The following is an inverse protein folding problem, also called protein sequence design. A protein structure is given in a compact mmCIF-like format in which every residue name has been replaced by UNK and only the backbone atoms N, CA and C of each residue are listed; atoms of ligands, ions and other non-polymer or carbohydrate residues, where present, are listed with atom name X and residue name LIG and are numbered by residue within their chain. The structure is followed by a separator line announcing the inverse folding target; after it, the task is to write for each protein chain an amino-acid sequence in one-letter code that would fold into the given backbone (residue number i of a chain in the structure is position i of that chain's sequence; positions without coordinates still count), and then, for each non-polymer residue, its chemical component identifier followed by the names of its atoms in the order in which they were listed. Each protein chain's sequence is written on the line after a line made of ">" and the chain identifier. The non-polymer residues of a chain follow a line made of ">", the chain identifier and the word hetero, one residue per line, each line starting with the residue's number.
data_IF_426921670638
#
_entry.id   IF_426921670638
#
_cell.length_a   1.000
_cell.length_b   1.000
_cell.length_c   1.000
_cell.angle_alpha   90.00
_cell.angle_beta   90.00
_cell.angle_gamma   90.00
#
_symmetry.space_group_name_H-M   'P 1'
#
loop_
_entity.id
_entity.type
_entity.pdbx_description
1 polymer ?
#
# COMPACT_ATOMS: atom_id res chain seq x y z
N UNK A 1 3.34 -4.24 3.55
CA UNK A 1 2.61 -5.18 3.54
C UNK A 1 2.71 -7.04 4.37
N UNK A 2 1.78 -7.57 4.34
CA UNK A 2 2.19 -8.73 5.52
C UNK A 2 1.84 -9.56 4.82
N UNK A 3 2.09 -11.17 4.84
CA UNK A 3 1.74 -12.37 4.69
C UNK A 3 1.37 -12.97 5.60
N UNK A 4 0.40 -13.37 5.38
CA UNK A 4 -0.17 -14.88 6.34
C UNK A 4 1.13 -16.30 5.93
N UNK A 5 0.92 -16.99 7.32
CA UNK A 5 2.29 -17.90 7.36
C UNK A 5 2.30 -19.14 6.18
N UNK A 6 3.21 -19.26 5.57
CA UNK A 6 3.22 -20.25 4.70
C UNK A 6 3.44 -18.99 3.06
N UNK A 7 3.38 -18.46 3.41
CA UNK A 7 3.13 -16.72 2.06
C UNK A 7 4.38 -16.05 2.23
N UNK A 8 4.59 -15.49 1.26
CA UNK A 8 5.92 -14.53 0.82
C UNK A 8 5.30 -13.01 0.19
N UNK A 9 5.80 -12.35 0.21
CA UNK A 9 5.21 -10.72 -0.50
C UNK A 9 6.77 -10.31 -0.52
N UNK A 10 6.90 -10.03 -1.74
CA UNK A 10 7.92 -9.12 -2.01
C UNK A 10 7.86 -8.13 -3.05
N UNK A 11 8.43 -6.80 -3.30
CA UNK A 11 8.96 -6.39 -1.56
C UNK A 11 7.92 -6.34 -0.96
N UNK A 12 7.94 -6.16 0.43
CA UNK A 12 7.62 -6.31 1.94
C UNK A 12 6.83 -4.46 1.63
N UNK A 13 7.03 -3.84 0.97
CA UNK A 13 6.90 -2.84 1.41
C UNK A 13 7.22 -1.45 0.15
N UNK A 14 6.70 -0.84 -0.77
CA UNK A 14 6.95 0.19 -1.57
C UNK A 14 6.75 1.41 -0.90
N UNK A 15 7.58 2.47 -1.83
CA UNK A 15 7.83 3.95 -1.21
C UNK A 15 8.35 4.59 -2.20
N UNK A 16 7.26 5.91 -2.50
CA UNK A 16 7.26 6.60 -4.02
C UNK A 16 6.67 8.26 -3.31
N UNK A 17 7.59 9.14 -3.92
CA UNK A 17 7.45 10.23 -3.34
C UNK A 17 6.48 11.26 -5.02
N UNK A 18 5.72 11.38 -4.48
CA UNK A 18 5.12 12.56 -5.86
C UNK A 18 5.32 13.69 -5.55
N UNK A 19 5.80 14.48 -6.95
CA UNK A 19 6.08 15.47 -6.99
C UNK A 19 5.21 16.38 -7.89
N UNK A 20 4.97 17.98 -7.64
CA UNK A 20 4.44 18.73 -8.44
C UNK A 20 2.48 17.32 -8.54
N UNK A 21 1.77 17.52 -7.21
CA UNK A 21 0.93 17.27 -6.75
C UNK A 21 -0.82 18.00 -7.83
N UNK A 22 -0.72 17.76 -8.75
CA UNK A 22 -2.20 18.30 -9.44
C UNK A 22 -3.15 18.93 -8.59
N UNK A 23 -4.00 19.84 -8.85
CA UNK A 23 -4.93 20.12 -7.80
C UNK A 23 -6.22 19.57 -8.35
N UNK A 24 -6.39 18.82 -7.51
CA UNK A 24 -9.01 18.41 -7.73
C UNK A 24 -8.39 17.11 -9.22
N UNK A 25 -6.99 16.92 -9.29
CA UNK A 25 -6.98 15.46 -9.84
C UNK A 25 -6.58 14.32 -9.09
N UNK A 26 -7.36 13.22 -9.44
CA UNK A 26 -6.38 12.00 -9.02
C UNK A 26 -5.20 11.72 -9.17
N UNK A 27 -4.23 11.34 -8.64
CA UNK A 27 -3.31 10.31 -8.88
C UNK A 27 -3.34 9.14 -8.39
N UNK A 28 -2.74 8.52 -9.34
CA UNK A 28 -2.97 6.78 -9.05
C UNK A 28 -1.39 6.22 -8.68
N UNK A 29 -1.01 5.83 -7.50
CA UNK A 29 0.35 5.31 -6.94
C UNK A 29 0.19 3.52 -7.51
N UNK A 30 1.12 3.16 -8.52
CA UNK A 30 1.07 1.33 -7.97
C UNK A 30 2.31 0.82 -7.70
N UNK A 31 2.12 0.44 -6.72
CA UNK A 31 3.42 -0.70 -5.63
C UNK A 31 3.20 -1.93 -6.53
N UNK A 32 3.98 -2.98 -7.28
CA UNK A 32 4.42 -3.87 -7.51
C UNK A 32 4.79 -5.01 -6.37
N UNK A 33 3.98 -5.64 -6.15
CA UNK A 33 4.10 -6.60 -5.09
C UNK A 33 4.18 -8.36 -6.03
N UNK A 34 5.48 -8.79 -5.21
CA UNK A 34 4.67 -10.95 -6.17
C UNK A 34 4.40 -11.62 -4.72
N UNK A 35 3.35 -12.12 -4.89
CA UNK A 35 2.81 -13.12 -3.48
C UNK A 35 3.64 -14.47 -4.41
N UNK A 36 3.78 -15.13 -3.14
CA UNK A 36 4.40 -16.85 -3.17
C UNK A 36 3.81 -17.40 -1.81
N UNK A 37 2.95 -18.61 -2.08
CA UNK A 37 2.45 -19.63 -0.98
C UNK A 37 3.52 -21.15 -1.36
N UNK A 38 3.36 -21.17 0.07
CA UNK A 38 3.57 -23.28 -0.60
C UNK A 38 3.12 -23.81 0.11
N UNK A 39 1.69 -23.55 0.04
CA UNK A 39 0.69 -24.42 1.09
C UNK A 39 -0.61 -24.18 -0.19
N UNK A 40 -1.22 -25.23 -0.46
CA UNK A 40 -2.70 -24.68 -1.08
C UNK A 40 -4.25 -24.39 -0.32
N UNK A 41 -4.85 -24.00 -0.76
CA UNK A 41 -6.09 -23.01 0.14
C UNK A 41 -6.17 -21.67 0.21
N UNK A 42 -6.92 -21.25 0.79
CA UNK A 42 -7.38 -19.57 0.93
C UNK A 42 -5.91 -18.81 1.78
N UNK A 43 -5.66 -18.02 1.37
CA UNK A 43 -4.06 -17.11 1.62
C UNK A 43 -4.95 -15.16 1.74
N UNK A 44 -5.03 -14.94 3.07
CA UNK A 44 -5.16 -13.64 3.51
C UNK A 44 -4.10 -12.23 3.95
N UNK A 45 -4.12 -11.51 2.57
CA UNK A 45 -2.45 -10.46 2.73
C UNK A 45 -3.00 -9.31 3.67
N UNK A 46 -2.59 -8.48 3.74
CA UNK A 46 -2.56 -6.94 4.73
C UNK A 46 -2.07 -6.37 4.07
N UNK A 47 -2.53 -4.95 3.10
CA UNK A 47 -1.76 -4.02 2.43
C UNK A 47 -2.44 -2.28 3.66
N UNK A 48 -1.38 -1.76 4.16
CA UNK A 48 -1.80 -0.61 4.89
C UNK A 48 -0.40 0.55 3.83
N UNK A 49 -1.54 1.56 3.90
CA UNK A 49 -0.91 2.84 3.15
C UNK A 49 -0.83 3.55 3.98
N UNK A 50 0.32 4.51 4.07
CA UNK A 50 0.09 5.71 4.44
C UNK A 50 0.36 6.87 3.62
N UNK A 51 0.53 8.22 3.79
CA UNK A 51 0.83 9.02 3.04
C UNK A 51 0.88 10.36 3.78
N UNK A 52 1.72 11.44 3.32
CA UNK A 52 2.62 12.27 4.74
C UNK A 52 3.21 13.18 3.44
N UNK A 53 2.81 14.34 3.71
CA UNK A 53 3.51 15.92 2.90
C UNK A 53 4.69 15.92 3.67
N UNK A 54 6.04 15.58 2.39
CA UNK A 54 7.37 16.04 2.58
C UNK A 54 7.72 17.09 3.24
N UNK A 55 7.77 17.88 3.96
CA UNK A 55 8.18 19.18 4.99
C UNK A 55 8.41 20.11 4.09
N UNK A 56 7.22 20.50 2.92
CA UNK A 56 7.18 21.54 2.59
C UNK A 56 6.23 22.73 3.32
N UNK A 57 7.05 23.56 3.67
CA UNK A 57 6.51 24.84 3.75
C UNK A 57 5.10 25.57 3.24
N UNK A 58 4.29 25.60 4.20
CA UNK A 58 3.33 26.38 3.53
C UNK A 58 2.59 25.26 2.99
N UNK A 59 2.66 23.59 3.26
CA UNK A 59 1.85 23.11 2.72
C UNK A 59 1.22 22.54 4.13
N UNK A 60 -0.14 22.36 4.28
CA UNK A 60 -0.89 21.73 5.30
C UNK A 60 -1.81 20.71 4.60
N UNK A 61 -1.82 19.35 4.63
CA UNK A 61 -3.23 18.95 5.06
C UNK A 61 -4.43 19.29 5.89
N UNK A 62 -5.03 19.30 5.55
CA UNK A 62 -6.36 20.12 6.48
C UNK A 62 -6.86 19.15 7.10
N UNK A 63 -6.78 17.93 7.08
CA UNK A 63 -7.24 16.35 7.46
C UNK A 63 -6.74 15.65 7.23
N UNK A 64 -5.55 15.43 8.53
CA UNK A 64 -4.61 14.23 8.73
C UNK A 64 -4.95 13.00 8.64
N UNK A 65 -6.51 12.65 9.44
CA UNK A 65 -7.06 11.89 10.09
C UNK A 65 -7.38 10.85 8.65
N UNK A 66 -7.21 11.11 7.34
CA UNK A 66 -7.57 10.45 6.29
C UNK A 66 -6.08 10.11 5.17
N UNK A 67 -5.37 10.14 5.78
CA UNK A 67 -4.14 9.49 5.27
C UNK A 67 -3.66 8.57 5.17
N UNK A 68 -4.28 7.45 5.92
CA UNK A 68 -4.31 6.46 6.01
C UNK A 68 -5.32 5.18 5.03
N UNK A 69 -4.85 4.46 4.77
CA UNK A 69 -5.95 2.70 4.00
C UNK A 69 -5.24 1.43 4.23
N UNK A 70 -6.64 0.46 4.65
CA UNK A 70 -5.99 -0.97 4.75
C UNK A 70 -7.05 -1.50 4.17
N UNK A 71 -6.58 -2.20 2.94
CA UNK A 71 -7.00 -3.43 2.44
C UNK A 71 -6.67 -4.60 2.83
N UNK A 72 -7.11 -6.00 2.53
CA UNK A 72 -7.10 -7.52 2.47
C UNK A 72 -7.38 -8.09 0.92
N UNK A 73 -6.20 -9.04 0.84
CA UNK A 73 -6.07 -9.66 -0.50
C UNK A 73 -6.60 -10.97 0.22
N UNK A 74 -7.56 -11.89 -0.29
CA UNK A 74 -7.56 -13.53 -0.01
C UNK A 74 -7.36 -13.91 -1.74
N UNK A 75 -6.46 -14.83 -1.81
CA UNK A 75 -5.69 -15.58 -3.00
C UNK A 75 -6.30 -16.80 -2.36
N UNK A 76 -6.24 -17.95 -3.44
CA UNK A 76 -6.17 -19.37 -3.20
C UNK A 76 -5.13 -19.93 -4.02
N UNK A 77 -4.30 -20.54 -3.70
CA UNK A 77 -3.42 -21.21 -3.84
C UNK A 77 -3.65 -22.59 -4.19
N UNK A 78 -3.21 -23.12 -5.51
CA UNK A 78 -3.61 -24.80 -6.40
C UNK A 78 -2.41 -25.85 -5.56
#
# INVERSE_FOLDING_TARGET
>A
ATAPTGCQITPPSHLERIVNLPVGLNVTVKAPFTIRCDGSGQHTFSFDNAMDIDNMEHVRDPDAGNNTAHTELTVTAS
#
